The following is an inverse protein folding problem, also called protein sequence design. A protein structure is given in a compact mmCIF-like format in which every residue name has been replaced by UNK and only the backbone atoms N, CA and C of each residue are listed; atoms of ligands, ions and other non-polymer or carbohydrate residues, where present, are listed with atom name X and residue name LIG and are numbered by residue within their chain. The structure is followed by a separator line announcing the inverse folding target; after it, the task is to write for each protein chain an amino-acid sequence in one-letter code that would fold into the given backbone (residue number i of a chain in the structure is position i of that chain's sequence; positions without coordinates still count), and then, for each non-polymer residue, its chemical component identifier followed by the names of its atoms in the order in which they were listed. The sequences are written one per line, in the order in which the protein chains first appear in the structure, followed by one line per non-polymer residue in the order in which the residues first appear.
data_IF_405448076771
#
_entry.id   IF_405448076771
#
_cell.length_a   1.000
_cell.length_b   1.000
_cell.length_c   1.000
_cell.angle_alpha   90.00
_cell.angle_beta   90.00
_cell.angle_gamma   90.00
#
_symmetry.space_group_name_H-M   'P 1'
#
loop_
_entity.id
_entity.type
_entity.pdbx_description
1 polymer ?
#
# COMPACT_ATOMS: atom_id res chain seq x y z
N UNK A 1 21.35 -1.64 21.19
CA UNK A 1 20.59 -1.06 20.60
C UNK A 1 19.63 -1.86 19.61
N UNK A 2 18.47 -1.58 19.65
CA UNK A 2 17.51 -2.53 18.33
C UNK A 2 17.50 -2.48 17.31
N UNK A 3 17.40 -3.48 16.45
CA UNK A 3 17.12 -3.58 15.42
C UNK A 3 16.12 -2.93 15.01
N UNK A 4 15.94 -1.95 13.73
CA UNK A 4 14.86 -1.50 13.45
C UNK A 4 14.08 -2.02 11.91
N UNK A 5 13.34 -2.79 12.67
CA UNK A 5 12.18 -3.55 11.26
C UNK A 5 12.15 -2.48 10.44
N UNK A 6 12.42 -3.01 8.73
CA UNK A 6 11.71 -3.04 8.04
C UNK A 6 10.39 -3.42 7.53
N UNK A 7 9.50 -4.64 8.03
CA UNK A 7 8.17 -5.43 7.34
C UNK A 7 6.95 -4.56 8.28
N UNK A 8 6.30 -3.68 7.75
CA UNK A 8 5.45 -3.45 8.09
C UNK A 8 4.06 -4.69 8.53
N UNK A 9 3.75 -4.02 9.65
CA UNK A 9 3.06 -5.05 10.02
C UNK A 9 1.27 -4.78 10.36
N UNK A 10 0.71 -5.69 9.56
CA UNK A 10 -1.11 -5.67 9.67
C UNK A 10 -1.23 -5.44 10.75
N UNK A 11 -2.49 -4.39 10.34
CA UNK A 11 -3.75 -4.36 11.52
C UNK A 11 -4.73 -4.70 11.69
N UNK A 12 -5.02 -5.55 12.24
CA UNK A 12 -6.02 -6.26 12.03
C UNK A 12 -7.42 -6.02 11.94
N UNK A 13 -7.96 -4.46 12.53
CA UNK A 13 -8.82 -3.86 12.02
C UNK A 13 -9.06 -3.20 11.15
N UNK A 14 -8.44 -2.68 10.31
CA UNK A 14 -7.95 -2.43 8.65
C UNK A 14 -7.92 -3.51 7.83
N UNK A 15 -7.34 -4.53 7.98
CA UNK A 15 -7.22 -5.36 7.00
C UNK A 15 -8.66 -6.27 6.83
N UNK A 16 -9.09 -6.61 7.86
CA UNK A 16 -10.16 -7.02 8.10
C UNK A 16 -11.19 -6.55 7.19
N UNK A 17 -11.48 -5.17 7.76
CA UNK A 17 -12.46 -4.13 7.01
C UNK A 17 -12.36 -3.28 5.70
N UNK A 18 -10.84 -3.98 5.24
CA UNK A 18 -11.12 -4.06 3.75
C UNK A 18 -11.10 -5.37 2.99
N UNK A 19 -10.86 -6.23 3.78
CA UNK A 19 -11.25 -7.40 3.51
C UNK A 19 -12.67 -7.48 3.01
N UNK A 20 -13.49 -7.31 3.92
CA UNK A 20 -14.86 -7.16 4.28
C UNK A 20 -15.88 -6.33 3.34
N UNK A 21 -15.09 -4.95 2.89
CA UNK A 21 -15.55 -3.94 2.36
C UNK A 21 -15.31 -4.42 0.68
N UNK A 22 -14.35 -5.42 -0.14
CA UNK A 22 -13.98 -5.30 -1.24
C UNK A 22 -14.84 -6.82 -1.28
N UNK A 23 -14.98 -7.27 -0.55
CA UNK A 23 -15.92 -8.61 -0.50
C UNK A 23 -17.22 -8.88 -1.13
N UNK A 24 -17.72 -7.41 -0.48
CA UNK A 24 -19.34 -7.42 -0.01
C UNK A 24 -19.67 -5.91 -1.49
N UNK A 25 -18.48 -5.49 -1.62
CA UNK A 25 -18.75 -4.98 -3.23
C UNK A 25 -18.81 -3.25 -2.78
N UNK A 26 -18.54 -3.08 -1.52
CA UNK A 26 -18.89 -1.40 -1.21
C UNK A 26 -17.69 -0.75 -2.03
N UNK A 27 -16.19 -1.26 -1.84
CA UNK A 27 -15.68 -0.95 -2.77
C UNK A 27 -14.94 -1.78 -3.57
N UNK A 28 -15.55 -1.22 -4.51
CA UNK A 28 -14.49 -1.73 -5.73
C UNK A 28 -13.05 -1.89 -6.21
N UNK A 29 -12.40 -3.44 -6.30
CA UNK A 29 -11.52 -3.54 -6.63
C UNK A 29 -11.22 -4.43 -7.29
N UNK A 30 -9.57 -4.46 -8.07
CA UNK A 30 -9.10 -5.13 -9.16
C UNK A 30 -8.22 -6.18 -8.68
N UNK A 31 -8.21 -7.42 -8.90
CA UNK A 31 -6.99 -8.63 -8.68
C UNK A 31 -6.08 -8.26 -9.09
N UNK A 32 -5.11 -8.66 -8.25
CA UNK A 32 -3.79 -8.64 -9.07
C UNK A 32 -2.79 -9.72 -8.83
N UNK A 33 -2.65 -10.74 -9.80
CA UNK A 33 -1.42 -11.44 -9.71
C UNK A 33 -0.08 -11.19 -10.23
N UNK A 34 0.80 -11.20 -9.08
CA UNK A 34 2.26 -10.63 -9.65
C UNK A 34 3.52 -11.54 -9.61
N UNK A 35 4.52 -12.26 -10.18
CA UNK A 35 4.97 -12.91 -10.25
C UNK A 35 6.51 -12.41 -9.30
N UNK A 36 7.35 -13.38 -9.19
CA UNK A 36 8.35 -12.62 -8.47
C UNK A 36 8.89 -11.69 -9.48
N UNK A 37 9.82 -10.42 -9.02
CA UNK A 37 10.41 -9.36 -10.12
C UNK A 37 9.51 -8.28 -10.70
N UNK A 38 7.95 -8.50 -10.55
CA UNK A 38 7.21 -7.74 -11.29
C UNK A 38 6.58 -6.79 -10.05
N UNK A 39 6.32 -5.52 -10.80
CA UNK A 39 6.40 -4.25 -10.25
C UNK A 39 4.50 -3.90 -9.96
N UNK A 40 4.21 -3.46 -8.69
CA UNK A 40 2.96 -2.96 -8.25
C UNK A 40 3.09 -1.55 -9.06
N UNK A 41 4.16 -0.45 -8.95
CA UNK A 41 4.75 0.34 -9.31
C UNK A 41 5.55 0.81 -9.75
N UNK A 42 5.96 1.59 -10.12
CA UNK A 42 7.46 2.46 -10.46
C UNK A 42 7.80 3.99 -10.00
N UNK A 43 8.68 4.29 -9.92
CA UNK A 43 9.22 5.93 -9.60
C UNK A 43 8.14 6.20 -11.00
N UNK A 44 7.67 7.64 -10.88
CA UNK A 44 7.18 8.40 -11.55
C UNK A 44 5.99 7.98 -12.06
N UNK A 45 5.46 6.65 -11.97
CA UNK A 45 3.72 6.39 -12.30
C UNK A 45 2.80 7.33 -11.73
N UNK A 46 1.92 7.51 -11.99
CA UNK A 46 0.75 8.66 -12.16
C UNK A 46 0.05 7.15 -11.05
N UNK A 47 0.00 7.60 -9.49
CA UNK A 47 -0.74 7.27 -8.57
C UNK A 47 -2.31 7.19 -7.93
N UNK A 48 -2.86 6.59 -8.91
CA UNK A 48 -4.54 6.49 -8.83
C UNK A 48 -4.82 5.76 -7.50
N UNK A 49 -4.24 4.12 -7.25
CA UNK A 49 -4.78 3.26 -6.37
C UNK A 49 -4.12 3.05 -5.57
N UNK A 50 -4.36 2.69 -4.09
CA UNK A 50 -3.54 2.30 -3.46
C UNK A 50 -4.34 0.24 -3.58
N UNK A 51 -2.66 -0.45 -2.97
CA UNK A 51 -2.75 -1.53 -3.24
C UNK A 51 -2.96 -2.86 -1.86
N UNK A 52 -3.99 -3.38 -1.79
CA UNK A 52 -3.91 -4.26 -0.33
C UNK A 52 -2.99 -5.80 -0.56
N UNK A 53 -2.53 -6.02 -0.26
CA UNK A 53 -1.50 -7.03 -0.06
C UNK A 53 -2.74 -8.45 0.19
N UNK A 54 -2.87 -9.21 -0.34
CA UNK A 54 -3.73 -10.58 0.72
C UNK A 54 -2.61 -11.76 0.41
N UNK A 55 -1.66 -11.76 -0.23
CA UNK A 55 -0.57 -12.86 -0.47
C UNK A 55 0.81 -12.46 -0.80
N UNK A 56 1.59 -12.96 -0.15
CA UNK A 56 3.36 -12.75 -0.34
C UNK A 56 4.06 -11.84 -0.02
N UNK A 57 5.18 -10.64 -0.37
CA UNK A 57 5.98 -10.31 0.16
C UNK A 57 6.52 -8.70 -1.09
N UNK A 58 6.45 -8.06 -0.62
CA UNK A 58 7.00 -6.99 -1.80
C UNK A 58 7.64 -5.88 -0.90
N UNK A 59 8.67 -5.49 -1.79
CA UNK A 59 9.61 -4.72 -0.98
C UNK A 59 9.32 -2.97 -1.84
N UNK A 60 8.91 -1.93 -1.22
CA UNK A 60 9.43 -0.93 -1.37
C UNK A 60 10.57 -0.18 -1.09
N UNK A 61 11.35 0.43 -2.57
CA UNK A 61 12.30 0.86 -2.49
C UNK A 61 12.39 2.07 -3.53
N UNK A 62 13.77 3.12 -3.07
CA UNK A 62 13.78 3.94 -4.01
C UNK A 62 15.30 4.05 -4.52
N UNK A 63 15.68 4.54 -6.03
CA UNK A 63 16.73 4.49 -6.50
C UNK A 63 17.24 5.66 -5.99
N UNK A 64 18.83 5.53 -5.65
CA UNK A 64 19.64 6.82 -5.44
C UNK A 64 20.59 7.09 -6.91
N UNK A 65 20.85 7.97 -6.85
CA UNK A 65 21.88 8.96 -7.90
C UNK A 65 22.96 7.94 -8.32
N UNK A 66 23.49 7.16 -7.60
CA UNK A 66 24.89 6.91 -7.75
C UNK A 66 24.28 5.53 -8.63
N UNK A 67 22.77 4.82 -8.23
CA UNK A 67 22.33 3.51 -8.87
C UNK A 67 22.17 2.64 -8.10
N UNK A 68 22.71 3.01 -6.66
CA UNK A 68 22.30 2.27 -5.84
C UNK A 68 20.79 1.80 -5.16
N UNK A 69 19.96 0.72 -4.71
CA UNK A 69 18.64 0.87 -4.49
C UNK A 69 18.66 0.95 -3.41
N UNK A 70 18.06 1.71 -2.39
CA UNK A 70 17.86 1.60 -0.65
C UNK A 70 16.53 0.79 -0.63
N UNK A 71 16.21 0.24 0.26
CA UNK A 71 15.12 -0.65 0.55
C UNK A 71 14.43 0.78 1.90
N UNK A 72 13.10 0.92 1.64
CA UNK A 72 11.89 1.73 2.58
C UNK A 72 11.42 0.60 3.81
N UNK A 73 10.86 -0.26 2.81
CA UNK A 73 9.63 -1.34 3.21
C UNK A 73 9.73 -2.32 2.91
N UNK A 74 9.66 -3.76 4.01
CA UNK A 74 8.74 -4.78 3.36
C UNK A 74 7.18 -4.77 3.42
N UNK A 75 6.84 -4.83 2.58
CA UNK A 75 5.34 -5.11 2.61
C UNK A 75 4.80 -6.59 2.80
N UNK A 76 4.20 -6.96 3.87
CA UNK A 76 3.42 -8.29 4.08
C UNK A 76 1.87 -8.57 3.81
N UNK A 77 1.02 -9.49 3.38
CA UNK A 77 -0.34 -9.89 3.26
C UNK A 77 -0.97 -9.38 4.85
N UNK A 78 -1.51 -8.55 4.37
CA UNK A 78 -2.42 -7.77 4.87
C UNK A 78 -2.30 -5.81 4.85
N UNK A 79 -1.43 -5.73 4.21
CA UNK A 79 -0.75 -4.39 4.73
C UNK A 79 -1.56 -3.32 2.96
N UNK A 80 -1.70 -2.21 3.69
CA UNK A 80 -1.92 -1.55 2.23
C UNK A 80 -0.10 -0.88 1.90
N UNK A 81 -0.28 -0.59 0.25
CA UNK A 81 1.12 0.07 0.11
C UNK A 81 0.17 1.02 -1.13
N UNK A 82 1.21 2.20 -1.14
CA UNK A 82 0.71 3.31 -1.91
C UNK A 82 -0.18 4.40 -2.02
N UNK A 83 0.03 5.19 -1.70
CA UNK A 83 -0.34 6.14 -0.39
C UNK A 83 -0.82 7.46 -1.48
N UNK A 84 -0.05 7.68 -2.76
CA UNK A 84 0.22 9.30 -2.98
C UNK A 84 -1.49 9.05 -3.97
N UNK A 85 -2.07 8.35 -4.27
CA UNK A 85 -3.57 8.52 -5.09
C UNK A 85 -5.01 9.18 -3.97
N UNK A 86 -4.18 9.04 -2.49
CA UNK A 86 -4.99 9.86 -1.68
C UNK A 86 -4.81 11.12 -1.61
N UNK A 87 -4.10 11.58 -2.14
CA UNK A 87 -3.66 13.07 -2.39
C UNK A 87 -4.59 14.06 -3.09
N UNK A 88 -5.00 14.94 -3.31
CA UNK A 88 -5.99 15.79 -3.87
C UNK A 88 -5.24 15.64 -5.35
N UNK A 89 -6.12 15.78 -6.25
CA UNK A 89 -5.40 15.77 -7.90
C UNK A 89 -4.76 16.68 -7.83
N UNK A 90 -5.21 17.93 -7.73
CA UNK A 90 -3.85 19.70 -7.61
C UNK A 90 -2.59 19.55 -7.12
N UNK A 91 -2.47 18.23 -6.37
CA UNK A 91 -1.63 18.00 -5.24
C UNK A 91 -0.51 16.91 -5.44
N UNK A 92 -1.36 15.64 -6.49
CA UNK A 92 -0.46 14.61 -6.58
C UNK A 92 0.66 14.83 -7.62
N UNK A 93 1.19 13.87 -6.74
CA UNK A 93 3.23 13.89 -7.39
C UNK A 93 3.24 12.46 -7.99
N UNK A 94 3.88 12.06 -9.11
CA UNK A 94 4.41 10.77 -9.42
C UNK A 94 4.96 9.78 -7.96
N UNK A 95 4.87 8.76 -8.61
CA UNK A 95 5.72 7.98 -7.14
C UNK A 95 7.04 8.25 -6.74
N UNK A 96 7.70 8.24 -5.85
CA UNK A 96 9.13 8.80 -5.51
C UNK A 96 9.82 7.56 -4.83
N UNK A 97 8.62 6.55 -5.14
CA UNK A 97 9.51 4.59 -4.65
C UNK A 97 9.05 3.71 -5.98
N UNK A 98 9.69 2.84 -5.73
CA UNK A 98 9.58 1.37 -6.62
C UNK A 98 8.71 0.56 -5.44
N UNK A 99 7.98 -0.06 -5.93
CA UNK A 99 6.83 -1.53 -5.73
C UNK A 99 7.40 -2.62 -6.22
N UNK A 100 8.20 -3.48 -5.90
CA UNK A 100 8.29 -4.95 -6.68
C UNK A 100 8.17 -5.99 -5.98
N UNK A 101 7.67 -6.74 -6.67
CA UNK A 101 7.12 -8.51 -6.10
C UNK A 101 8.29 -8.95 -5.43
N UNK A 102 8.93 -9.61 -4.38
CA UNK A 102 9.79 -10.32 -4.00
C UNK A 102 9.43 -12.17 -4.32
N UNK A 103 7.96 -12.25 -4.05
CA UNK A 103 7.41 -13.83 -4.05
C UNK A 103 6.70 -13.45 -4.60
N UNK A 104 6.08 -14.79 -5.59
CA UNK A 104 4.73 -14.32 -5.58
C UNK A 104 3.42 -13.62 -5.34
N UNK A 105 3.05 -12.48 -5.37
CA UNK A 105 2.44 -11.69 -4.85
C UNK A 105 0.72 -12.20 -5.69
N UNK A 106 0.08 -11.68 -4.76
CA UNK A 106 -1.65 -11.40 -4.79
C UNK A 106 -1.96 -10.09 -4.09
N UNK A 107 -2.93 -9.47 -4.63
CA UNK A 107 -3.50 -7.99 -4.29
C UNK A 107 -4.75 -7.85 -4.86
N UNK A 108 -5.23 -6.48 -4.08
CA UNK A 108 -6.92 -5.94 -5.00
C UNK A 108 -5.90 -4.41 -5.29
N UNK A 109 -6.00 -3.99 -6.33
CA UNK A 109 -5.41 -2.60 -6.77
C UNK A 109 -7.18 -2.06 -6.12
N UNK A 110 -7.24 -0.62 -5.39
CA UNK A 110 -8.69 0.23 -4.82
C UNK A 110 -8.10 1.26 -5.35
N UNK A 111 -9.32 2.06 -5.87
CA UNK A 111 -9.55 3.63 -6.39
C UNK A 111 -9.09 4.23 -5.17
N UNK A 112 -8.13 4.77 -4.93
CA UNK A 112 -8.19 5.59 -3.80
C UNK A 112 -8.98 7.06 -3.67
N UNK A 113 -9.62 7.46 -4.44
CA UNK A 113 -10.59 8.67 -4.36
C UNK A 113 -11.78 7.96 -3.51
N UNK A 114 -12.38 6.62 -3.95
CA UNK A 114 -13.21 6.07 -3.20
C UNK A 114 -13.04 5.43 -1.67
N UNK A 115 -11.74 5.00 -2.14
CA UNK A 115 -11.42 4.73 -0.62
C UNK A 115 -11.93 5.52 0.34
N UNK A 116 -10.85 7.20 0.03
CA UNK A 116 -10.93 8.05 0.56
C UNK A 116 -12.24 8.72 1.24
N UNK A 117 -13.45 8.66 0.64
CA UNK A 117 -14.74 8.68 -0.10
C UNK A 117 -15.53 8.29 1.66
N UNK A 118 -14.76 6.77 1.53
CA UNK A 118 -15.38 5.64 2.62
C UNK A 118 -14.88 6.21 3.77
N UNK A 119 -13.38 6.60 4.06
CA UNK A 119 -12.58 6.47 5.44
C UNK A 119 -13.36 7.69 5.66
N UNK A 120 -13.92 9.19 5.03
CA UNK A 120 -14.67 10.37 5.89
C UNK A 120 -15.61 9.58 6.06
N UNK A 121 -16.22 9.06 6.22
CA UNK A 121 -17.64 8.35 6.35
C UNK A 121 -17.31 7.34 7.56
N UNK A 122 -16.67 6.84 7.93
CA UNK A 122 -15.91 5.59 8.83
C UNK A 122 -14.97 6.19 9.75
N UNK A 123 -14.99 6.96 10.64
CA UNK A 123 -14.14 7.53 11.33
C UNK A 123 -13.40 6.13 12.62
N UNK A 124 -13.81 5.09 12.50
CA UNK A 124 -13.34 4.02 13.72
C UNK A 124 -11.83 3.47 12.48
N UNK A 125 -12.67 2.89 11.08
CA UNK A 125 -11.64 2.82 10.56
C UNK A 125 -10.38 4.13 9.69
N UNK A 126 -11.23 4.92 9.73
CA UNK A 126 -9.86 5.91 9.45
C UNK A 126 -8.86 6.57 10.27
N UNK A 127 -9.91 5.96 11.61
CA UNK A 127 -8.53 6.28 12.85
C UNK A 127 -7.63 5.22 12.55
N UNK A 128 -8.14 3.91 12.05
CA UNK A 128 -7.20 2.53 12.34
C UNK A 128 -6.27 2.94 11.17
N UNK A 129 -6.40 3.44 10.03
CA UNK A 129 -5.74 3.77 9.16
C UNK A 129 -4.23 4.96 9.69
N UNK A 130 -4.85 5.64 10.89
CA UNK A 130 -4.18 6.84 11.03
C UNK A 130 -2.59 5.86 11.94
N UNK A 131 -3.35 5.08 12.69
CA UNK A 131 -2.53 4.09 13.84
C UNK A 131 -1.61 3.09 12.84
N UNK A 132 -1.89 2.86 11.45
CA UNK A 132 -1.19 1.56 10.85
C UNK A 132 0.31 2.91 10.23
N UNK A 133 -0.25 4.24 9.54
CA UNK A 133 0.81 5.32 9.01
C UNK A 133 1.58 5.30 10.38
N UNK A 134 1.19 5.70 11.51
CA UNK A 134 2.04 6.75 12.49
C UNK A 134 3.19 5.04 12.88
N UNK A 135 2.60 4.09 12.95
CA UNK A 135 3.82 2.87 13.07
C UNK A 135 4.60 2.38 11.93
N UNK A 136 3.99 2.50 10.82
CA UNK A 136 5.00 2.90 9.92
C UNK A 136 6.23 4.10 9.69
N UNK A 137 6.03 5.07 10.54
CA UNK A 137 6.51 6.42 10.72
C UNK A 137 7.30 6.56 12.03
N UNK A 138 7.16 5.29 12.93
CA UNK A 138 7.72 5.63 13.97
C UNK A 138 9.35 4.41 14.14
#
# INVERSE_FOLDING_TARGET
MEAISLFVQPKPLLSETIERIVADGTLKARALVLSPGDYLFREGDDMRETFYLTRGLVRLYSGTPDGYAKTVFFHKAGTLIGFQGFRPEVDRKPSIRNAKATTKVEAFAIDAERFGSYLKTHGDVCYAMAQYLFEMMS
#
